data_IF_473496664654
#
_entry.id   IF_473496664654
#
_cell.length_a   1.000
_cell.length_b   1.000
_cell.length_c   1.000
_cell.angle_alpha   90.00
_cell.angle_beta   90.00
_cell.angle_gamma   90.00
#
_symmetry.space_group_name_H-M   'P 1'
#
loop_
_entity.id
_entity.type
_entity.pdbx_description
1 polymer ?
#
# COMPACT_ATOMS: atom_id res chain seq x y z
N UNK A 1 7.11 7.66 -3.60
CA UNK A 1 6.08 6.48 -3.40
C UNK A 1 6.19 5.30 -2.65
N UNK A 2 6.05 4.74 -2.56
CA UNK A 2 6.12 3.20 -1.67
C UNK A 2 6.63 2.11 -3.00
N UNK A 3 7.40 1.75 -3.58
CA UNK A 3 7.62 1.32 -4.70
C UNK A 3 7.44 -0.20 -4.49
N UNK A 4 8.64 -0.64 -3.40
CA UNK A 4 8.85 -2.03 -3.42
C UNK A 4 8.77 -2.59 -2.00
N UNK A 5 8.02 -3.65 -1.33
CA UNK A 5 7.76 -4.24 -0.40
C UNK A 5 8.32 -5.21 0.14
N UNK A 6 8.77 -5.81 1.47
CA UNK A 6 9.32 -7.06 1.63
C UNK A 6 8.08 -7.28 3.33
N UNK A 7 7.93 -8.65 3.08
CA UNK A 7 6.75 -9.20 4.07
C UNK A 7 7.09 -10.51 4.01
N UNK A 8 6.74 -11.23 5.04
CA UNK A 8 6.26 -12.78 5.54
C UNK A 8 4.71 -13.20 4.98
N UNK A 9 4.89 -14.08 4.50
CA UNK A 9 3.67 -15.09 3.72
C UNK A 9 3.84 -16.56 3.73
N UNK A 10 3.18 -16.97 4.91
CA UNK A 10 3.62 -18.76 5.12
C UNK A 10 4.77 -19.05 5.40
N UNK A 11 5.58 -18.63 6.43
CA UNK A 11 6.91 -18.28 6.39
C UNK A 11 7.80 -18.03 5.44
N UNK A 12 7.36 -17.72 4.45
CA UNK A 12 8.81 -17.40 3.28
C UNK A 12 8.77 -15.93 3.53
N UNK A 13 9.93 -15.02 3.12
CA UNK A 13 9.90 -13.97 3.00
C UNK A 13 9.50 -13.78 1.43
N UNK A 14 8.41 -12.50 1.28
CA UNK A 14 8.74 -12.27 0.38
C UNK A 14 9.12 -10.73 -0.34
N UNK A 15 9.84 -10.52 -1.47
CA UNK A 15 9.36 -9.62 -1.87
C UNK A 15 9.19 -8.80 -3.04
N UNK A 16 8.18 -7.80 -3.31
CA UNK A 16 7.56 -7.96 -4.69
C UNK A 16 7.62 -5.91 -4.79
N UNK A 17 7.68 -5.79 -6.26
CA UNK A 17 7.86 -4.29 -6.23
C UNK A 17 6.17 -4.23 -7.03
N UNK A 18 6.02 -2.73 -7.26
CA UNK A 18 4.74 -2.50 -7.82
C UNK A 18 4.81 -2.57 -9.59
N UNK A 19 5.67 -2.42 -9.87
CA UNK A 19 5.61 -2.48 -11.77
C UNK A 19 5.59 -4.44 -12.07
N UNK A 20 5.75 -5.21 -11.26
CA UNK A 20 5.18 -6.66 -10.95
C UNK A 20 3.88 -6.76 -11.59
N UNK A 21 3.33 -7.07 -12.53
CA UNK A 21 2.24 -7.26 -13.22
C UNK A 21 1.46 -8.37 -11.68
N UNK A 22 2.21 -9.07 -10.95
CA UNK A 22 1.23 -9.91 -10.54
C UNK A 22 1.65 -10.00 -9.07
N UNK A 23 1.90 -8.21 -8.64
CA UNK A 23 2.62 -7.81 -7.27
C UNK A 23 0.67 -8.25 -6.39
N UNK A 24 1.48 -8.90 -5.10
CA UNK A 24 0.52 -8.84 -4.13
C UNK A 24 1.07 -8.74 -2.69
N UNK A 25 -0.46 -7.72 -1.66
CA UNK A 25 0.55 -7.19 -0.65
C UNK A 25 -0.77 -8.33 0.49
N UNK A 26 -0.22 -8.80 1.37
CA UNK A 26 -0.73 -9.70 2.87
C UNK A 26 -1.64 -7.93 3.41
N UNK A 27 -3.01 -8.79 3.81
CA UNK A 27 -3.99 -8.32 3.84
C UNK A 27 -3.88 -9.05 5.66
N UNK A 28 -4.19 -8.26 6.57
CA UNK A 28 -4.17 -9.14 7.63
C UNK A 28 -6.04 -9.23 7.64
N UNK A 29 -6.26 -10.71 8.26
CA UNK A 29 -7.58 -11.62 9.00
C UNK A 29 -7.65 -10.57 10.01
N UNK A 30 -9.13 -10.66 10.57
CA UNK A 30 -9.58 -10.62 11.90
C UNK A 30 -9.39 -11.96 13.00
N UNK A 31 -9.13 -13.36 12.00
CA UNK A 31 -8.59 -14.40 12.77
C UNK A 31 -7.42 -14.83 12.74
N UNK A 32 -6.67 -13.33 12.83
CA UNK A 32 -4.93 -14.34 12.46
C UNK A 32 -4.66 -14.56 11.25
N UNK A 33 -3.67 -14.70 10.71
CA UNK A 33 -2.83 -14.99 9.10
C UNK A 33 -3.06 -13.32 8.20
N UNK A 34 -2.49 -13.85 7.05
CA UNK A 34 -2.63 -12.21 6.12
C UNK A 34 -3.31 -13.50 4.37
N UNK A 35 -4.07 -12.71 4.18
CA UNK A 35 -4.69 -12.97 2.62
C UNK A 35 -3.54 -12.21 1.46
N UNK A 36 -3.39 -12.74 0.60
CA UNK A 36 -2.41 -11.70 -0.54
C UNK A 36 -3.60 -11.23 -1.30
N UNK A 37 -3.76 -10.33 -1.59
CA UNK A 37 -4.46 -9.04 -2.51
C UNK A 37 -3.74 -8.59 -3.63
N UNK A 38 -4.07 -8.51 -4.41
CA UNK A 38 -3.62 -7.49 -5.92
C UNK A 38 -3.44 -6.05 -5.35
N UNK A 39 -1.72 -5.82 -5.59
CA UNK A 39 -1.23 -4.46 -5.29
C UNK A 39 -2.31 -3.57 -6.15
N UNK A 40 -3.19 -2.40 -6.25
CA UNK A 40 -3.23 -1.58 -7.16
C UNK A 40 -3.54 -1.89 -8.27
N UNK A 41 -3.82 -0.75 -9.41
CA UNK A 41 -4.13 -1.53 -10.82
C UNK A 41 -3.16 -0.61 -11.58
N UNK A 42 -2.18 -1.26 -12.70
CA UNK A 42 -1.44 -0.79 -13.49
C UNK A 42 -2.06 0.03 -14.40
N UNK A 43 -1.24 1.21 -14.80
CA UNK A 43 -2.14 2.24 -16.06
C UNK A 43 -2.82 1.17 -17.27
N UNK A 44 -2.04 -0.25 -17.86
CA UNK A 44 -2.60 -0.78 -18.75
C UNK A 44 -3.27 -2.03 -18.56
N UNK A 45 -3.74 -1.99 -17.23
CA UNK A 45 -4.48 -3.20 -16.79
C UNK A 45 -5.67 -2.92 -16.87
N UNK A 46 -6.54 -3.83 -17.23
CA UNK A 46 -7.93 -3.49 -17.46
C UNK A 46 -8.81 -3.44 -15.89
N UNK A 47 -9.88 -2.97 -15.88
CA UNK A 47 -10.62 -2.54 -14.59
C UNK A 47 -10.99 -1.09 -14.59
N UNK A 48 -11.88 -0.94 -13.66
CA UNK A 48 -12.50 0.65 -13.19
C UNK A 48 -11.93 0.85 -12.05
N UNK A 49 -11.13 0.57 -11.35
CA UNK A 49 -10.58 0.60 -9.90
C UNK A 49 -9.51 2.25 -10.31
N UNK A 50 -8.64 3.15 -9.25
CA UNK A 50 -8.39 3.92 -9.42
C UNK A 50 -6.83 3.01 -9.63
N UNK A 51 -6.56 4.02 -11.16
CA UNK A 51 -4.78 3.71 -11.23
C UNK A 51 -3.69 3.91 -10.36
N UNK A 52 -2.85 2.69 -10.07
CA UNK A 52 -1.30 3.08 -8.87
C UNK A 52 -1.98 2.12 -8.20
N UNK A 53 -0.76 2.05 -7.32
CA UNK A 53 -0.74 1.46 -5.87
C UNK A 53 -0.95 2.18 -4.40
N UNK A 54 -1.30 3.15 -4.74
CA UNK A 54 -1.53 4.23 -3.85
C UNK A 54 -2.58 4.96 -3.48
N UNK A 55 -3.34 5.16 -2.03
CA UNK A 55 -4.09 6.38 -1.86
C UNK A 55 -4.09 7.35 -1.28
N UNK A 56 -3.92 8.43 -1.72
CA UNK A 56 -3.78 9.51 -0.68
C UNK A 56 -5.11 9.66 0.71
N UNK A 57 -4.38 9.72 1.89
CA UNK A 57 -4.90 9.93 2.84
C UNK A 57 -6.69 10.93 2.70
N UNK A 58 -5.80 12.01 2.14
CA UNK A 58 -6.35 13.37 2.24
C UNK A 58 -7.57 13.15 1.36
N UNK A 59 -7.35 12.23 -0.13
CA UNK A 59 -8.40 12.13 -1.13
C UNK A 59 -9.53 10.86 -0.38
N UNK A 60 -9.18 9.89 0.48
CA UNK A 60 -10.09 9.04 1.18
C UNK A 60 -10.34 10.01 1.82
N UNK A 61 -10.44 10.97 2.79
CA UNK A 61 -11.19 11.59 3.50
C UNK A 61 -11.70 12.56 2.79
N UNK A 62 -11.96 12.96 1.51
CA UNK A 62 -12.28 13.78 1.07
C UNK A 62 -13.27 12.78 0.20
N UNK A 63 -13.83 11.88 0.18
CA UNK A 63 -14.64 10.99 -0.47
C UNK A 63 -14.46 10.64 -1.61
N UNK A 64 -13.52 10.49 -2.15
CA UNK A 64 -13.02 10.38 -3.44
C UNK A 64 -13.18 8.89 -3.93
N UNK A 65 -12.99 8.31 -2.55
CA UNK A 65 -12.78 6.98 -2.65
C UNK A 65 -14.09 5.79 -2.34
N UNK A 66 -14.87 7.11 -2.21
CA UNK A 66 -16.65 6.20 -1.68
C UNK A 66 -17.07 5.86 -2.78
N UNK A 67 -17.27 5.82 -3.83
CA UNK A 67 -17.60 4.85 -5.10
C UNK A 67 -17.33 3.75 -4.85
N UNK A 68 -16.27 3.20 -4.59
CA UNK A 68 -15.43 1.82 -5.02
C UNK A 68 -15.51 1.45 -2.91
N UNK A 69 -16.04 1.54 -2.00
CA UNK A 69 -16.49 0.97 -1.08
C UNK A 69 -15.65 0.80 -0.37
N UNK A 70 -14.42 1.74 0.08
CA UNK A 70 -13.05 1.71 0.82
C UNK A 70 -13.23 1.18 1.67
N UNK A 71 -12.52 0.31 2.63
CA UNK A 71 -12.42 -0.35 3.20
C UNK A 71 -11.10 -0.08 4.05
N UNK A 72 -10.49 0.41 5.36
CA UNK A 72 -9.47 -0.18 6.05
C UNK A 72 -9.18 -1.06 5.98
N UNK A 73 -7.55 -1.06 5.86
CA UNK A 73 -7.06 -2.87 6.40
C UNK A 73 -5.77 -2.63 6.61
N UNK A 74 -5.45 -3.46 7.40
CA UNK A 74 -4.03 -3.89 7.84
C UNK A 74 -2.66 -4.70 6.81
N UNK A 75 -1.35 -4.09 6.48
CA UNK A 75 -0.51 -4.39 5.70
C UNK A 75 0.65 -5.05 6.26
N UNK A 76 0.70 -6.02 7.02
CA UNK A 76 1.85 -6.61 7.88
C UNK A 76 3.02 -6.39 6.93
N UNK A 77 3.94 -5.72 6.54
CA UNK A 77 4.69 -5.24 5.93
C UNK A 77 6.00 -5.35 6.35
N UNK A 78 7.16 -5.68 6.53
CA UNK A 78 8.71 -5.87 7.11
C UNK A 78 9.58 -4.82 6.89
N UNK A 79 9.46 -4.46 5.62
CA UNK A 79 9.88 -3.36 4.72
C UNK A 79 9.44 -2.62 3.16
N UNK A 80 9.32 -1.25 3.33
CA UNK A 80 9.11 -0.61 2.46
C UNK A 80 10.23 0.44 1.30
N UNK A 81 10.20 0.24 0.20
CA UNK A 81 11.33 1.10 -0.49
C UNK A 81 10.50 2.36 -1.27
N UNK A 82 10.80 3.63 -0.74
CA UNK A 82 10.49 4.97 -1.34
C UNK A 82 11.41 5.39 -2.18
N UNK A 83 11.17 5.99 -2.87
CA UNK A 83 12.09 7.04 -3.68
C UNK A 83 11.96 8.06 -3.49
N UNK A 84 13.51 8.90 -3.42
CA UNK A 84 13.25 10.49 -2.60
C UNK A 84 13.62 11.31 -4.06
N UNK A 85 13.57 12.70 -3.57
CA UNK A 85 13.71 13.64 -4.56
C UNK A 85 14.67 13.54 -5.38
N UNK A 86 15.44 12.95 -5.33
CA UNK A 86 16.93 12.63 -6.03
C UNK A 86 16.88 11.84 -7.24
N UNK A 87 16.07 10.68 -7.03
CA UNK A 87 15.30 9.77 -7.75
C UNK A 87 16.19 8.18 -6.60
N UNK A 88 16.66 8.40 -5.89
CA UNK A 88 17.52 7.14 -5.09
C UNK A 88 16.50 6.71 -4.63
N UNK A 89 16.63 4.80 -4.34
CA UNK A 89 15.46 4.14 -3.45
C UNK A 89 16.45 3.84 -2.31
N UNK A 90 15.54 4.28 -1.24
CA UNK A 90 15.90 3.96 -0.04
C UNK A 90 14.78 2.88 0.79
N UNK A 91 15.35 2.01 1.71
CA UNK A 91 14.38 0.71 1.98
C UNK A 91 14.08 1.19 4.14
N UNK A 92 13.20 1.39 4.07
CA UNK A 92 12.74 1.39 5.76
C UNK A 92 11.89 0.53 6.42
N UNK A 93 12.82 0.04 7.38
CA UNK A 93 11.90 -0.90 8.11
C UNK A 93 10.48 -0.32 8.85
N UNK A 94 9.40 -1.75 8.45
CA UNK A 94 8.52 -1.23 9.84
C UNK A 94 8.55 -1.92 10.85
N UNK A 95 8.86 -1.17 12.08
CA UNK A 95 8.76 -1.79 13.50
C UNK A 95 8.18 -2.71 14.03
N UNK A 96 8.48 -3.57 14.67
CA UNK A 96 7.33 -4.44 15.19
C UNK A 96 6.29 -4.36 16.21
N UNK A 97 4.94 -4.19 15.84
CA UNK A 97 4.12 -3.78 16.25
C UNK A 97 2.93 -2.53 15.50
N UNK A 98 3.99 -2.51 14.81
CA UNK A 98 3.32 -1.44 13.67
C UNK A 98 3.01 -1.82 12.56
N UNK A 99 2.64 -1.29 11.51
CA UNK A 99 2.11 -1.87 10.23
C UNK A 99 1.45 -0.87 9.48
N UNK A 100 1.83 -1.04 7.78
CA UNK A 100 1.31 -0.05 6.91
C UNK A 100 -0.54 -0.17 7.04
N UNK A 101 -0.60 0.94 7.23
CA UNK A 101 -2.54 1.06 6.59
C UNK A 101 -2.62 0.61 4.80
N UNK A 102 -3.07 -0.26 4.95
CA UNK A 102 -3.77 -0.49 2.92
C UNK A 102 -5.60 0.00 2.93
N UNK A 103 -5.97 0.65 1.97
CA UNK A 103 -7.12 0.67 1.82
C UNK A 103 -7.69 -0.81 0.49
N UNK A 104 -8.98 -1.22 1.23
CA UNK A 104 -9.46 -2.34 0.32
C UNK A 104 -10.25 -1.62 -0.92
N UNK A 105 -10.46 -1.59 -1.89
CA UNK A 105 -11.08 -0.62 -2.87
C UNK A 105 -11.97 -2.25 -3.86
N UNK A 106 -12.93 -2.14 -4.37
CA UNK A 106 -13.77 -3.26 -5.03
C UNK A 106 -15.12 -2.65 -5.97
N UNK A 107 -15.08 -3.49 -6.74
CA UNK A 107 -16.40 -2.51 -8.39
C UNK A 107 -16.59 -3.96 -8.44
N UNK A 108 -17.52 -4.33 -8.44
CA UNK A 108 -18.50 -5.88 -8.87
C UNK A 108 -17.40 -6.87 -8.35
N UNK A 109 -16.95 -8.08 -9.45
CA UNK A 109 -15.86 -8.87 -8.61
C UNK A 109 -14.50 -8.46 -8.77
N UNK A 110 -14.22 -6.89 -8.97
CA UNK A 110 -12.82 -6.51 -8.91
C UNK A 110 -12.50 -5.61 -7.47
N UNK A 111 -11.19 -6.69 -7.34
CA UNK A 111 -10.58 -6.08 -5.23
C UNK A 111 -9.47 -5.60 -5.91
N UNK A 112 -8.88 -4.84 -5.12
CA UNK A 112 -7.56 -4.91 -5.16
C UNK A 112 -7.25 -3.96 -4.09
N UNK A 113 -6.08 -3.93 -3.61
CA UNK A 113 -5.46 -3.06 -2.29
C UNK A 113 -4.35 -2.00 -2.78
N UNK A 114 -4.75 -1.26 -1.98
CA UNK A 114 -3.87 -0.03 -2.02
C UNK A 114 -3.00 0.37 -0.71
N UNK A 115 -1.82 1.25 -0.71
CA UNK A 115 -0.89 1.27 0.25
C UNK A 115 -1.42 2.97 0.87
N UNK A 116 -2.53 3.05 1.90
CA UNK A 116 -2.29 4.86 2.03
C UNK A 116 -1.03 5.41 2.42
N UNK A 117 -0.93 6.60 1.51
CA UNK A 117 -0.02 7.80 1.91
C UNK A 117 -0.39 8.80 2.58
N UNK A 118 0.56 9.42 2.96
CA UNK A 118 0.50 10.61 3.57
C UNK A 118 0.93 12.14 2.80
N UNK A 119 0.83 13.20 2.02
CA UNK A 119 1.76 14.29 2.22
C UNK A 119 2.31 14.67 3.55
N UNK A 120 3.74 14.55 3.42
CA UNK A 120 4.65 14.67 4.34
C UNK A 120 4.41 15.95 5.02
N UNK A 121 4.11 16.52 6.17
CA UNK A 121 3.87 18.20 6.36
C UNK A 121 5.38 18.27 6.45
N UNK A 122 6.44 18.23 6.68
CA UNK A 122 7.77 18.75 6.76
C UNK A 122 8.20 19.38 5.39
N UNK A 123 8.85 19.82 4.81
CA UNK A 123 9.62 21.06 4.06
C UNK A 123 10.52 20.24 3.89
N UNK A 124 11.60 19.76 4.84
CA UNK A 124 12.50 18.58 4.55
C UNK A 124 12.68 17.11 4.20
N UNK A 125 11.37 16.75 3.96
CA UNK A 125 11.00 15.62 3.73
C UNK A 125 11.49 15.18 2.28
N UNK A 126 12.70 14.34 2.22
CA UNK A 126 13.46 13.94 0.89
C UNK A 126 12.04 13.12 0.07
N UNK A 127 10.93 12.97 0.32
CA UNK A 127 10.26 11.72 -0.38
C UNK A 127 8.61 12.25 -0.49
N UNK A 128 8.26 12.84 -1.88
CA UNK A 128 6.56 13.05 -2.28
C UNK A 128 5.82 12.86 -1.45
N UNK A 129 5.95 11.30 -0.70
CA UNK A 129 4.64 10.87 -0.40
C UNK A 129 5.17 9.66 0.51
N UNK A 130 4.38 9.46 1.95
CA UNK A 130 5.19 8.40 2.72
C UNK A 130 4.03 7.63 2.97
N UNK A 131 4.43 6.51 2.77
CA UNK A 131 3.40 4.71 3.81
C UNK A 131 2.43 5.59 5.03
N UNK A 132 1.21 5.37 5.27
CA UNK A 132 0.91 6.03 6.84
C UNK A 132 0.85 4.66 7.46
N UNK A 133 1.90 4.54 8.27
CA UNK A 133 2.18 3.79 9.44
C UNK A 133 0.96 3.64 10.62
N UNK A 134 0.84 3.03 11.11
CA UNK A 134 0.32 2.77 12.33
C UNK A 134 0.54 1.69 13.22
N UNK A 135 0.29 2.19 14.84
CA UNK A 135 1.00 1.48 15.60
C UNK A 135 -0.83 0.72 16.55
N UNK A 136 -0.56 -0.27 17.14
CA UNK A 136 -1.62 -0.38 18.44
C UNK A 136 -1.28 -2.31 18.51
#
# INVERSE_FOLDING_TARGET
MCLEVIYNYDGLEVRTAFDNPRARLPVRRRGGGALLMTWGRRPRQHGVLPAGGWARLESIHAGEWDHWFPRPVKLPLRHFAERDGLGEVHWFEVTRGQWVQGLLAREGEERRVYVVTLTPTRLDAACDRWPRIMSG
#
